data_IF_608681031546
#
_entry.id   IF_608681031546
#
_cell.length_a   1.000
_cell.length_b   1.000
_cell.length_c   1.000
_cell.angle_alpha   90.00
_cell.angle_beta   90.00
_cell.angle_gamma   90.00
#
_symmetry.space_group_name_H-M   'P 1'
#
loop_
_entity.id
_entity.type
_entity.pdbx_description
1 polymer ?
#
# COMPACT_ATOMS: atom_id res chain seq x y z
N UNK A 1 6.51 22.18 7.57
CA UNK A 1 4.68 21.82 7.09
C UNK A 1 3.90 22.61 7.80
N UNK A 2 2.56 22.35 8.04
CA UNK A 2 1.97 22.21 9.06
C UNK A 2 0.88 20.67 9.53
N UNK A 3 2.29 19.97 8.89
CA UNK A 3 1.86 18.68 9.62
C UNK A 3 1.35 18.73 11.33
N UNK A 4 0.30 18.22 11.65
CA UNK A 4 0.41 18.10 13.44
C UNK A 4 1.29 17.47 13.98
N UNK A 5 2.11 15.94 13.44
CA UNK A 5 3.06 15.96 14.09
C UNK A 5 4.05 15.05 13.21
N UNK A 6 5.92 15.58 13.14
CA UNK A 6 6.72 15.38 12.50
C UNK A 6 7.96 14.83 13.46
N UNK A 7 8.17 13.80 12.83
CA UNK A 7 9.41 13.23 13.66
C UNK A 7 10.49 13.47 12.22
N UNK A 8 11.79 14.47 12.77
CA UNK A 8 12.93 14.65 11.43
C UNK A 8 14.23 14.59 12.08
N UNK A 9 14.85 13.56 11.60
CA UNK A 9 16.51 13.64 11.87
C UNK A 9 17.84 13.97 11.30
N UNK A 10 18.86 13.95 11.39
CA UNK A 10 20.07 13.96 10.68
C UNK A 10 20.52 12.96 10.10
N UNK A 11 21.58 12.79 8.93
CA UNK A 11 22.23 11.61 8.97
C UNK A 11 23.93 12.05 8.59
N UNK A 12 24.76 11.53 8.47
CA UNK A 12 26.12 12.16 7.26
C UNK A 12 26.07 11.38 6.06
N UNK A 13 25.66 12.00 5.08
CA UNK A 13 24.84 11.83 3.57
C UNK A 13 23.79 10.37 3.83
N UNK A 14 24.36 9.27 3.04
CA UNK A 14 23.40 8.44 3.56
C UNK A 14 23.50 6.85 4.86
N UNK A 15 24.56 7.49 5.09
CA UNK A 15 25.33 6.82 6.76
C UNK A 15 24.45 7.38 7.78
N UNK A 16 23.01 6.54 8.19
CA UNK A 16 22.45 6.47 9.41
C UNK A 16 22.79 6.09 10.84
N UNK A 17 23.75 5.53 10.58
CA UNK A 17 24.50 4.95 12.03
C UNK A 17 24.55 5.68 13.40
N UNK A 18 24.89 6.84 13.27
CA UNK A 18 25.48 8.88 13.91
C UNK A 18 24.25 8.29 15.06
N UNK A 19 23.25 8.45 14.72
CA UNK A 19 21.85 8.21 15.86
C UNK A 19 21.24 9.54 16.20
N UNK A 20 21.23 10.29 15.52
CA UNK A 20 21.24 11.26 15.13
C UNK A 20 19.71 11.87 14.34
N UNK A 21 18.73 10.33 14.97
CA UNK A 21 17.49 10.12 14.08
C UNK A 21 16.65 9.71 15.19
N UNK A 22 15.55 10.56 15.19
CA UNK A 22 14.39 10.05 16.55
C UNK A 22 13.89 8.62 16.18
N UNK A 23 13.89 7.76 17.24
CA UNK A 23 13.28 7.05 16.86
C UNK A 23 12.66 6.84 18.70
N UNK A 24 11.57 5.66 17.88
CA UNK A 24 10.58 4.95 18.95
C UNK A 24 9.70 6.35 19.41
N UNK A 25 9.12 6.83 18.34
CA UNK A 25 8.13 7.77 18.58
C UNK A 25 6.24 7.08 18.92
N UNK A 26 6.20 7.50 19.96
CA UNK A 26 4.53 6.86 19.91
C UNK A 26 3.83 8.21 19.84
N UNK A 27 2.71 7.45 18.90
CA UNK A 27 1.72 8.83 17.99
C UNK A 27 0.61 7.75 18.47
N UNK A 28 -0.28 7.85 19.52
CA UNK A 28 -0.91 7.54 20.10
C UNK A 28 -2.25 8.14 21.24
N UNK A 29 -3.62 7.63 20.20
CA UNK A 29 -4.66 7.69 20.86
C UNK A 29 -5.67 9.51 20.86
N UNK A 30 -4.72 9.87 19.30
CA UNK A 30 -5.39 11.46 19.03
C UNK A 30 -6.64 11.41 18.42
N UNK A 31 -6.82 12.89 18.73
CA UNK A 31 -8.09 13.06 17.21
C UNK A 31 -7.21 14.04 16.44
N UNK A 32 -7.10 14.08 15.30
CA UNK A 32 -6.69 14.71 14.50
C UNK A 32 -8.00 15.57 13.17
N UNK A 33 -7.96 16.67 13.01
CA UNK A 33 -8.76 17.08 11.91
C UNK A 33 -8.54 18.47 11.45
N UNK A 34 -8.91 19.39 10.51
CA UNK A 34 -8.96 20.21 9.72
C UNK A 34 -7.56 21.19 9.80
N UNK A 35 -6.38 20.13 9.56
CA UNK A 35 -5.31 20.90 9.63
C UNK A 35 -4.84 21.31 8.41
N UNK A 36 -3.19 22.14 7.56
CA UNK A 36 -3.39 22.40 6.65
C UNK A 36 -3.62 23.40 5.77
N UNK A 37 -4.24 24.41 6.70
CA UNK A 37 -5.42 25.75 6.06
C UNK A 37 -3.96 26.23 5.27
N UNK A 38 -2.82 26.64 5.28
CA UNK A 38 -2.26 27.11 4.43
C UNK A 38 -1.22 26.30 3.73
N UNK A 39 -0.27 25.52 3.96
CA UNK A 39 0.09 24.15 3.39
C UNK A 39 -0.43 23.15 3.42
N UNK A 40 -0.72 22.51 1.97
CA UNK A 40 -1.50 21.70 1.47
C UNK A 40 -0.85 20.12 1.40
N UNK A 41 0.58 20.54 1.17
CA UNK A 41 1.28 19.26 1.71
C UNK A 41 1.62 19.27 3.01
N UNK A 42 0.15 18.88 3.95
CA UNK A 42 0.52 18.73 5.54
C UNK A 42 -0.18 17.14 5.67
N UNK A 43 0.40 16.48 6.72
CA UNK A 43 0.01 15.05 7.21
C UNK A 43 -0.64 15.59 8.73
N UNK A 44 -1.19 14.27 9.04
CA UNK A 44 -1.37 14.04 10.29
C UNK A 44 0.37 14.11 10.89
N UNK A 45 0.97 12.61 10.62
CA UNK A 45 2.18 12.27 10.86
C UNK A 45 3.12 11.81 9.78
N UNK A 46 3.94 13.12 9.85
CA UNK A 46 4.82 13.03 8.75
C UNK A 46 6.16 13.01 9.16
N UNK A 47 7.11 11.56 8.86
CA UNK A 47 7.91 11.22 8.90
C UNK A 47 8.97 11.38 7.71
N UNK A 48 10.64 11.65 7.83
CA UNK A 48 12.20 11.95 7.16
C UNK A 48 12.94 11.76 8.42
N UNK A 49 14.09 10.80 8.02
CA UNK A 49 15.10 10.12 8.84
C UNK A 49 14.90 9.98 10.12
N UNK A 50 13.50 9.30 10.30
CA UNK A 50 12.78 8.77 11.79
C UNK A 50 12.95 6.98 11.24
N UNK A 51 13.14 6.46 12.66
CA UNK A 51 12.41 5.11 12.09
C UNK A 51 11.50 4.40 13.53
N UNK A 52 11.19 3.46 13.63
CA UNK A 52 10.39 2.79 14.96
C UNK A 52 9.53 3.37 15.36
N UNK A 53 8.46 4.02 14.10
CA UNK A 53 7.59 5.07 15.13
C UNK A 53 6.30 3.87 15.43
N UNK A 54 5.76 3.76 16.71
CA UNK A 54 4.58 3.57 16.76
C UNK A 54 2.91 4.28 16.33
N UNK A 55 2.28 4.56 15.22
CA UNK A 55 1.39 4.93 15.63
C UNK A 55 -0.10 4.43 15.14
N UNK A 56 -1.22 4.46 16.52
CA UNK A 56 -2.17 3.85 16.86
C UNK A 56 -3.04 4.20 17.50
N UNK A 57 -4.21 3.38 17.42
CA UNK A 57 -5.59 4.38 17.82
C UNK A 57 -5.48 5.52 17.50
N UNK A 58 -5.29 6.58 16.41
CA UNK A 58 -5.61 7.56 16.06
C UNK A 58 -7.08 7.62 15.07
N UNK A 59 -7.89 8.65 15.13
CA UNK A 59 -8.72 9.22 14.59
C UNK A 59 -8.49 10.58 13.87
N UNK A 60 -8.05 10.06 12.54
CA UNK A 60 -7.69 11.40 11.50
C UNK A 60 -8.50 11.54 10.53
N UNK A 61 -8.83 12.96 10.32
CA UNK A 61 -9.93 13.41 9.05
C UNK A 61 -10.15 14.62 8.72
N UNK A 62 -10.62 15.15 7.72
CA UNK A 62 -10.79 16.07 7.18
C UNK A 62 -9.47 17.07 6.97
N UNK A 63 -8.47 15.79 6.52
CA UNK A 63 -6.93 17.31 5.99
C UNK A 63 -6.62 16.95 4.12
N UNK A 64 -5.87 18.00 4.26
CA UNK A 64 -5.43 18.47 2.54
C UNK A 64 -4.83 16.94 1.85
N UNK A 65 -3.97 16.39 2.81
CA UNK A 65 -3.22 15.06 1.93
C UNK A 65 -2.85 13.96 2.26
N UNK A 66 -2.66 12.86 2.55
CA UNK A 66 -2.41 12.13 3.22
C UNK A 66 -2.45 11.98 4.51
N UNK A 67 -2.79 10.83 5.46
CA UNK A 67 -2.89 11.34 6.94
C UNK A 67 -1.64 10.50 7.21
N UNK A 68 -0.98 10.13 7.03
CA UNK A 68 0.63 9.40 7.29
C UNK A 68 1.56 9.42 6.09
N UNK A 69 2.43 10.03 6.45
CA UNK A 69 3.45 10.10 5.09
C UNK A 69 4.88 9.74 5.84
N UNK A 70 5.67 8.90 4.80
CA UNK A 70 6.84 8.07 5.16
C UNK A 70 7.40 8.93 3.93
N UNK A 71 8.45 10.03 4.27
CA UNK A 71 9.25 10.63 3.05
C UNK A 71 10.44 9.88 2.72
N UNK A 72 10.97 9.03 2.90
CA UNK A 72 12.25 8.60 2.86
C UNK A 72 12.81 6.81 3.17
N UNK A 73 11.91 5.84 3.43
CA UNK A 73 12.87 4.61 3.87
C UNK A 73 13.62 4.71 5.04
N UNK A 74 13.60 5.44 5.52
CA UNK A 74 14.84 6.01 6.80
C UNK A 74 14.68 4.40 7.57
N UNK A 75 15.61 3.22 7.97
CA UNK A 75 15.33 2.69 8.99
C UNK A 75 14.17 1.81 9.71
N UNK A 76 13.12 1.75 8.90
CA UNK A 76 12.37 1.30 8.91
C UNK A 76 11.53 1.02 10.27
N UNK A 77 10.87 -0.18 10.51
CA UNK A 77 10.21 -0.42 12.07
C UNK A 77 9.42 -0.22 12.39
N UNK A 78 8.48 0.64 11.63
CA UNK A 78 7.12 1.35 11.94
C UNK A 78 6.10 0.38 12.07
N UNK A 79 5.30 0.72 13.33
CA UNK A 79 4.00 0.19 13.69
C UNK A 79 2.98 1.14 13.49
N UNK A 80 2.01 1.00 12.26
CA UNK A 80 0.71 1.65 12.15
C UNK A 80 -0.25 0.87 12.27
N UNK A 81 -1.17 0.89 13.21
CA UNK A 81 -2.29 0.36 13.87
C UNK A 81 -3.26 0.18 14.45
N UNK A 82 -4.88 0.17 13.91
CA UNK A 82 -6.00 0.27 14.86
C UNK A 82 -6.15 2.20 14.57
N UNK A 83 -5.33 2.57 13.31
CA UNK A 83 -6.17 3.95 13.23
C UNK A 83 -7.34 3.91 12.16
N UNK A 84 -8.18 5.17 12.36
CA UNK A 84 -8.89 5.46 11.24
C UNK A 84 -8.63 6.71 10.79
N UNK A 85 -8.79 6.31 9.50
CA UNK A 85 -8.33 7.63 8.48
C UNK A 85 -9.48 7.84 7.51
N UNK A 86 -10.13 9.29 7.35
CA UNK A 86 -11.23 8.96 6.23
C UNK A 86 -10.89 10.66 6.14
N UNK A 87 -11.53 11.00 5.01
CA UNK A 87 -11.65 12.77 4.38
C UNK A 87 -9.93 13.03 3.93
N UNK A 88 -9.61 12.39 4.02
CA UNK A 88 -7.96 12.38 4.00
C UNK A 88 -8.08 13.07 1.95
N UNK A 89 -6.92 13.45 1.80
CA UNK A 89 -6.66 13.86 0.41
C UNK A 89 -7.59 15.06 -0.15
N UNK A 90 -8.41 15.75 0.34
CA UNK A 90 -9.79 16.75 0.09
C UNK A 90 -9.23 17.79 -0.70
N UNK A 91 -7.57 18.61 -0.62
CA UNK A 91 -7.02 19.73 -1.09
C UNK A 91 -5.74 19.43 -2.04
N UNK A 92 -5.46 17.87 -2.62
CA UNK A 92 -4.42 17.09 -2.76
C UNK A 92 -4.76 15.86 -3.49
N UNK A 93 -4.06 15.51 -4.43
CA UNK A 93 -4.64 14.30 -5.12
C UNK A 93 -3.23 13.59 -5.16
N UNK A 94 -3.05 12.56 -6.17
CA UNK A 94 -1.63 11.68 -6.35
C UNK A 94 -1.14 10.85 -5.39
N UNK A 95 -2.45 10.85 -4.29
CA UNK A 95 -1.83 9.70 -3.31
C UNK A 95 -2.54 8.87 -2.06
N UNK A 96 -1.98 8.09 -1.85
CA UNK A 96 -3.45 7.49 -0.82
C UNK A 96 -3.54 8.27 0.51
N UNK A 97 -4.44 7.22 1.57
CA UNK A 97 -4.90 7.78 3.06
C UNK A 97 -2.99 7.71 3.72
N UNK A 98 -2.63 6.55 3.68
CA UNK A 98 -1.34 6.27 4.43
C UNK A 98 -0.16 6.48 3.05
N UNK A 99 0.69 7.24 3.06
CA UNK A 99 1.54 7.35 2.10
C UNK A 99 2.68 7.17 2.30
N UNK A 100 3.99 6.39 1.15
CA UNK A 100 5.12 6.16 1.60
C UNK A 100 5.99 6.87 0.39
N UNK A 101 7.51 7.14 0.54
CA UNK A 101 8.10 7.01 -0.48
C UNK A 101 9.56 6.44 0.01
N UNK A 102 10.47 5.91 -0.79
CA UNK A 102 11.89 5.08 -0.70
C UNK A 102 12.79 5.66 -1.28
N UNK A 103 12.92 6.85 -1.78
CA UNK A 103 14.03 7.57 -3.03
C UNK A 103 15.48 7.13 -3.04
N UNK A 104 15.95 7.14 -1.65
CA UNK A 104 17.17 7.03 -1.42
C UNK A 104 17.58 5.89 -0.61
N UNK A 105 18.70 4.53 -0.65
CA UNK A 105 18.94 3.59 0.37
C UNK A 105 19.46 4.23 1.73
N UNK A 106 19.56 4.02 3.06
CA UNK A 106 20.13 4.81 4.05
C UNK A 106 21.19 3.17 4.60
N UNK A 107 22.02 3.55 5.00
CA UNK A 107 22.62 2.33 5.89
C UNK A 107 22.27 2.43 7.55
N UNK A 108 21.95 1.88 7.92
CA UNK A 108 21.13 1.51 9.22
C UNK A 108 21.87 0.87 9.80
N UNK A 109 21.23 0.58 11.71
CA UNK A 109 21.74 -0.69 12.07
C UNK A 109 20.36 -1.04 13.06
N UNK A 110 19.12 -0.60 12.48
CA UNK A 110 17.90 -0.75 12.93
C UNK A 110 17.58 -2.39 13.16
N UNK A 111 17.92 -2.71 11.46
CA UNK A 111 17.62 -4.67 11.26
C UNK A 111 17.86 -5.31 11.90
N UNK A 112 19.23 -5.28 12.24
CA UNK A 112 19.99 -6.47 12.95
C UNK A 112 21.05 -6.35 13.54
N UNK A 113 21.12 -4.73 14.04
CA UNK A 113 22.11 -4.69 14.68
C UNK A 113 23.25 -4.16 14.19
N UNK A 114 23.28 -4.44 12.94
CA UNK A 114 24.24 -4.12 12.14
C UNK A 114 24.52 -3.65 10.92
N UNK A 115 25.64 -2.53 10.76
CA UNK A 115 25.32 -1.57 9.09
C UNK A 115 24.99 -2.46 8.10
N UNK A 116 23.72 -2.06 7.15
CA UNK A 116 23.04 -2.24 6.69
C UNK A 116 22.62 -1.38 5.56
N UNK A 117 22.09 -1.68 4.45
CA UNK A 117 20.88 -0.48 3.30
C UNK A 117 20.05 -1.63 3.68
N UNK A 118 19.19 -2.51 3.98
CA UNK A 118 18.15 -2.80 4.61
C UNK A 118 17.78 -2.64 6.08
N UNK A 119 16.35 -1.84 5.71
CA UNK A 119 15.81 -1.62 7.15
C UNK A 119 14.69 -2.60 7.11
N UNK A 120 14.92 -2.56 8.62
CA UNK A 120 13.64 -3.07 9.46
C UNK A 120 12.20 -3.39 8.96
N UNK A 121 11.32 -4.27 8.78
CA UNK A 121 9.95 -4.00 8.08
C UNK A 121 9.30 -3.33 8.79
N UNK A 122 8.61 -2.79 8.22
CA UNK A 122 7.59 -1.69 8.64
C UNK A 122 6.13 -2.32 8.51
N UNK A 123 5.20 -2.47 9.66
CA UNK A 123 4.15 -3.41 10.02
C UNK A 123 2.74 -2.33 9.54
N UNK A 124 1.60 -2.63 9.10
CA UNK A 124 0.66 -1.56 8.57
C UNK A 124 -0.59 -2.47 8.39
N UNK A 125 -1.13 -2.70 9.70
CA UNK A 125 -2.25 -3.59 10.15
C UNK A 125 -3.57 -2.93 11.00
N UNK A 126 -4.54 -3.78 10.86
CA UNK A 126 -5.84 -3.30 11.60
C UNK A 126 -6.52 -1.87 11.66
N UNK A 127 -5.98 -0.73 10.09
CA UNK A 127 -6.36 -0.01 10.32
C UNK A 127 -7.81 0.08 9.33
N UNK A 128 -9.18 1.08 10.02
CA UNK A 128 -10.14 1.32 8.74
C UNK A 128 -10.03 2.28 8.22
N UNK A 129 -9.76 3.11 6.73
CA UNK A 129 -9.54 3.65 6.00
C UNK A 129 -10.61 3.40 4.94
N UNK A 130 -10.70 4.80 5.21
CA UNK A 130 -12.05 5.43 3.75
C UNK A 130 -11.74 6.62 2.72
N UNK A 131 -10.80 5.81 1.69
CA UNK A 131 -10.10 6.75 1.02
C UNK A 131 -11.49 7.63 -0.38
N UNK A 132 -12.39 8.48 0.45
CA UNK A 132 -13.63 8.77 -0.23
C UNK A 132 -13.13 10.34 -0.99
N UNK A 133 -11.66 10.97 -1.06
CA UNK A 133 -11.91 12.33 -2.15
C UNK A 133 -11.18 11.74 -2.85
N UNK A 134 -9.71 12.76 -2.88
CA UNK A 134 -8.54 12.52 -4.22
C UNK A 134 -7.37 11.71 -3.51
N UNK A 135 -8.02 10.95 -2.50
CA UNK A 135 -7.21 9.52 -2.49
C UNK A 135 -6.96 9.08 -3.41
N UNK A 136 -6.67 8.76 -4.45
CA UNK A 136 -6.43 8.29 -5.44
C UNK A 136 -5.43 7.36 -6.03
N UNK A 137 -4.34 7.75 -4.92
CA UNK A 137 -3.87 6.29 -4.59
C UNK A 137 -3.88 4.90 -4.05
N UNK A 138 -5.25 5.91 -3.49
CA UNK A 138 -6.00 4.68 -2.52
C UNK A 138 -6.50 4.39 -0.92
N UNK A 139 -6.26 3.27 -0.12
CA UNK A 139 -6.17 3.47 1.03
C UNK A 139 -4.78 3.42 1.69
N UNK A 140 -3.91 2.55 0.63
CA UNK A 140 -2.69 2.34 1.32
C UNK A 140 -1.74 2.58 -0.17
N UNK A 141 -0.57 3.30 -0.18
CA UNK A 141 -0.09 4.37 -1.80
C UNK A 141 1.54 3.83 -0.79
N UNK A 142 1.98 2.80 -1.61
CA UNK A 142 3.32 2.67 -1.03
C UNK A 142 4.28 3.27 -3.16
N UNK A 143 4.54 4.33 -2.92
CA UNK A 143 4.82 4.94 -3.63
C UNK A 143 6.35 5.15 -4.39
N UNK A 144 6.96 6.06 -5.19
CA UNK A 144 8.53 5.62 -5.04
C UNK A 144 9.22 4.98 -4.92
N UNK A 145 9.77 3.75 -4.78
CA UNK A 145 10.63 2.91 -4.22
C UNK A 145 10.49 1.93 -3.31
N UNK A 146 9.20 2.33 -2.67
CA UNK A 146 8.45 2.60 -1.24
C UNK A 146 9.11 0.75 -1.12
N UNK A 147 9.25 0.13 -0.25
CA UNK A 147 10.17 -1.31 0.29
C UNK A 147 9.97 -1.66 1.67
N UNK A 148 9.94 -2.96 1.80
CA UNK A 148 9.64 -3.67 3.40
C UNK A 148 9.05 -3.37 3.73
N UNK A 149 7.16 -3.61 2.98
CA UNK A 149 6.29 -3.37 4.36
C UNK A 149 5.36 -4.83 4.22
N UNK A 150 4.95 -5.07 5.43
CA UNK A 150 4.04 -6.06 6.30
C UNK A 150 2.57 -5.48 6.26
N UNK A 151 1.93 -5.65 5.03
CA UNK A 151 0.53 -4.88 4.89
C UNK A 151 -0.72 -5.75 5.43
N UNK A 152 -1.21 -5.72 6.90
CA UNK A 152 -2.64 -6.97 7.14
C UNK A 152 -3.40 -6.67 7.58
N UNK A 153 -4.75 -7.48 7.65
CA UNK A 153 -5.80 -7.23 8.04
C UNK A 153 -6.35 -5.73 8.26
N UNK A 154 -6.24 -4.68 7.50
CA UNK A 154 -6.99 -3.54 7.12
C UNK A 154 -8.03 -3.88 6.30
N UNK A 155 -8.89 -3.14 6.77
CA UNK A 155 -10.22 -2.64 6.12
C UNK A 155 -10.56 -1.48 5.35
N UNK A 156 -10.16 -1.74 4.05
CA UNK A 156 -10.22 -0.68 2.75
C UNK A 156 -11.61 -0.27 2.32
N UNK A 157 -12.06 1.42 2.19
CA UNK A 157 -13.14 1.43 1.62
C UNK A 157 -12.92 2.63 0.82
N UNK A 158 -13.28 2.22 -0.45
CA UNK A 158 -13.21 3.05 -1.84
C UNK A 158 -11.64 3.61 -1.96
N UNK A 159 -10.45 2.55 -1.60
CA UNK A 159 -9.69 2.79 -1.93
C UNK A 159 -8.95 1.13 -1.91
N UNK A 160 -7.89 0.93 -3.02
CA UNK A 160 -7.30 -0.40 -3.07
C UNK A 160 -5.64 0.08 -2.37
N UNK A 161 -4.93 -0.87 -2.60
CA UNK A 161 -3.56 -0.76 -2.49
C UNK A 161 -2.67 -0.32 -4.27
N UNK A 162 -1.71 0.61 -3.93
CA UNK A 162 -1.17 1.12 -4.83
C UNK A 162 0.72 0.66 -4.10
N UNK A 163 0.95 -0.38 -5.21
CA UNK A 163 2.33 -0.74 -4.93
C UNK A 163 3.34 -0.29 -5.69
N UNK A 164 2.89 0.39 -7.57
CA UNK A 164 4.00 0.95 -8.32
C UNK A 164 4.72 1.51 -8.32
N UNK A 165 5.45 1.92 -9.33
CA UNK A 165 6.59 3.04 -8.91
C UNK A 165 7.58 2.56 -8.38
N UNK A 166 7.96 1.18 -8.92
CA UNK A 166 9.64 0.53 -8.11
C UNK A 166 9.35 0.14 -6.64
N UNK A 167 10.70 -0.05 -6.40
CA UNK A 167 10.31 -0.58 -5.10
C UNK A 167 10.35 -2.15 -5.13
N UNK A 168 10.19 -2.71 -3.64
CA UNK A 168 9.78 -4.19 -3.67
C UNK A 168 9.69 -4.57 -2.34
N UNK A 169 9.39 -5.75 -1.75
CA UNK A 169 9.16 -6.68 -0.56
C UNK A 169 8.09 -5.76 0.22
N UNK A 170 7.28 -5.80 -0.29
CA UNK A 170 5.42 -5.25 -0.47
C UNK A 170 5.07 -6.39 0.09
N UNK A 171 4.27 -7.04 1.20
CA UNK A 171 3.35 -7.96 1.43
C UNK A 171 2.19 -7.76 1.72
N UNK A 172 1.28 -7.51 0.97
CA UNK A 172 -0.21 -7.70 1.04
C UNK A 172 -1.17 -8.75 1.66
N UNK A 173 -1.58 -9.03 2.91
CA UNK A 173 -2.30 -10.12 3.42
C UNK A 173 -3.44 -10.02 4.23
N UNK A 174 -4.78 -10.68 4.22
CA UNK A 174 -5.46 -10.90 5.00
C UNK A 174 -6.40 -9.52 5.20
N UNK A 175 -6.10 -8.53 4.00
CA UNK A 175 -6.66 -7.04 4.36
C UNK A 175 -8.19 -7.36 2.89
N UNK A 176 -9.04 -6.12 3.62
CA UNK A 176 -10.38 -6.22 2.60
C UNK A 176 -10.57 -5.34 2.11
N UNK A 177 -10.86 -5.03 0.74
CA UNK A 177 -11.31 -4.02 0.07
C UNK A 177 -12.16 -3.68 -0.45
N UNK A 178 -13.20 -2.88 -0.38
CA UNK A 178 -14.33 -2.68 -0.52
C UNK A 178 -14.43 -1.75 -1.43
N UNK A 179 -14.95 -1.95 -2.96
CA UNK A 179 -15.37 -0.75 -3.71
C UNK A 179 -14.17 -0.18 -3.79
N UNK A 180 -12.98 -0.71 -4.34
CA UNK A 180 -10.95 -0.14 -4.10
C UNK A 180 -11.07 0.56 -5.20
N UNK A 181 -10.59 1.80 -5.57
CA UNK A 181 -9.86 2.92 -6.27
C UNK A 181 -8.74 3.09 -5.75
N UNK A 182 -8.12 2.91 -6.99
CA UNK A 182 -6.35 3.16 -7.02
C UNK A 182 -6.48 3.68 -8.56
N UNK A 183 -6.20 4.96 -8.72
CA UNK A 183 -6.03 5.28 -10.44
C UNK A 183 -7.09 4.87 -10.66
N UNK A 184 -8.40 5.02 -10.29
CA UNK A 184 -9.32 4.42 -10.97
C UNK A 184 -9.95 2.64 -10.51
N UNK A 185 -11.03 2.18 -10.66
CA UNK A 185 -11.11 0.98 -9.63
C UNK A 185 -10.25 -0.03 -10.08
N UNK A 186 -9.65 -0.58 -9.12
CA UNK A 186 -9.00 -2.02 -9.17
C UNK A 186 -8.03 -2.09 -7.66
N UNK A 187 -8.17 -3.56 -6.98
CA UNK A 187 -7.36 -3.68 -5.72
C UNK A 187 -6.28 -3.28 -6.07
N UNK A 188 -5.19 -3.50 -6.74
CA UNK A 188 -3.85 -3.73 -6.66
C UNK A 188 -3.76 -2.51 -8.26
N UNK A 189 -2.33 -2.02 -7.85
CA UNK A 189 -1.99 -1.34 -8.89
C UNK A 189 -0.38 -1.40 -8.59
N UNK A 190 -0.01 -1.98 -9.28
CA UNK A 190 1.57 -2.23 -10.34
C UNK A 190 1.67 -1.99 -11.48
N UNK A 191 2.45 -0.70 -11.47
CA UNK A 191 2.43 -0.34 -12.75
C UNK A 191 3.82 -0.80 -13.62
N UNK A 192 4.13 -0.34 -14.46
CA UNK A 192 5.07 -0.66 -15.84
C UNK A 192 6.20 -0.14 -16.56
N UNK A 193 6.15 1.35 -15.44
CA UNK A 193 6.49 2.55 -15.81
C UNK A 193 8.72 2.23 -15.80
N UNK A 194 8.26 1.05 -14.51
CA UNK A 194 10.02 0.94 -14.48
C UNK A 194 10.63 0.08 -15.97
N UNK A 195 9.92 -0.04 -16.76
CA UNK A 195 10.45 -0.94 -18.04
C UNK A 195 11.01 0.27 -18.70
N UNK A 196 10.10 1.59 -18.63
CA UNK A 196 10.51 3.17 -19.50
C UNK A 196 11.71 3.22 -18.48
N UNK A 197 11.91 3.52 -17.40
CA UNK A 197 12.95 3.74 -16.74
C UNK A 197 14.29 3.01 -16.45
N UNK A 198 13.91 1.25 -16.93
CA UNK A 198 15.22 0.41 -16.78
C UNK A 198 15.22 -0.53 -15.35
N UNK A 199 14.37 0.15 -14.82
CA UNK A 199 14.53 -0.02 -13.04
C UNK A 199 13.72 -0.94 -11.91
N UNK A 200 12.31 -1.47 -13.24
CA UNK A 200 11.74 -3.00 -13.31
C UNK A 200 12.78 -4.01 -13.38
N UNK A 201 12.37 -5.25 -13.55
CA UNK A 201 12.84 -6.62 -13.70
C UNK A 201 12.58 -6.99 -14.93
N UNK A 202 12.12 -8.08 -15.86
CA UNK A 202 11.94 -8.25 -16.94
C UNK A 202 10.33 -8.38 -16.95
N UNK A 203 9.97 -7.05 -18.11
CA UNK A 203 8.22 -7.05 -18.41
C UNK A 203 7.91 -6.72 -17.45
N UNK A 204 8.36 -5.66 -16.67
CA UNK A 204 7.87 -4.89 -15.73
C UNK A 204 7.56 -4.96 -14.44
N UNK A 205 7.88 -6.19 -14.51
CA UNK A 205 7.93 -6.67 -12.74
C UNK A 205 9.30 -6.61 -11.90
N UNK A 206 9.06 -6.59 -10.13
CA UNK A 206 9.82 -6.98 -9.49
C UNK A 206 11.03 -7.95 -9.74
N UNK A 207 12.25 -7.63 -10.04
CA UNK A 207 13.38 -8.21 -10.18
C UNK A 207 13.29 -10.05 -9.17
N UNK A 208 14.27 -10.61 -9.75
CA UNK A 208 13.93 -12.07 -8.99
C UNK A 208 14.74 -11.96 -7.66
N UNK A 209 14.19 -12.58 -6.57
CA UNK A 209 14.63 -12.23 -5.05
C UNK A 209 13.63 -10.80 -4.08
N UNK A 210 13.23 -10.35 -4.91
CA UNK A 210 12.24 -9.47 -4.49
C UNK A 210 10.63 -9.30 -4.50
N UNK A 211 10.45 -10.36 -4.67
CA UNK A 211 8.82 -10.77 -4.71
C UNK A 211 7.98 -9.83 -4.06
N UNK A 212 6.81 -9.48 -4.81
CA UNK A 212 5.90 -8.95 -3.67
C UNK A 212 4.70 -9.93 -3.63
N UNK A 213 3.89 -9.74 -2.20
CA UNK A 213 2.85 -11.00 -2.41
C UNK A 213 1.44 -10.30 -1.88
N UNK A 214 0.98 -10.54 -2.79
CA UNK A 214 -1.08 -10.32 -2.46
C UNK A 214 -1.91 -11.72 -2.15
N UNK A 215 -2.02 -11.96 -0.54
CA UNK A 215 -2.59 -13.47 -0.44
C UNK A 215 -3.36 -13.12 0.60
N UNK A 216 -4.38 -14.53 0.60
CA UNK A 216 -5.48 -14.12 1.03
C UNK A 216 -6.59 -13.00 1.30
N UNK A 217 -6.13 -11.67 0.61
CA UNK A 217 -7.46 -10.88 0.38
C UNK A 217 -8.09 -10.94 0.43
N UNK A 218 -9.76 -9.86 0.75
CA UNK A 218 -10.88 -9.80 -0.11
C UNK A 218 -10.97 -8.68 -1.06
N UNK A 219 -11.06 -8.94 -2.27
CA UNK A 219 -11.29 -7.48 -3.07
C UNK A 219 -13.06 -7.60 -3.49
N UNK A 220 -13.41 -6.55 -3.33
CA UNK A 220 -15.46 -6.26 -3.86
C UNK A 220 -14.97 -5.37 -4.71
N UNK A 221 -14.77 -5.64 -6.15
CA UNK A 221 -15.47 -4.83 -6.93
C UNK A 221 -16.67 -4.52 -7.39
N UNK A 222 -16.90 -2.96 -7.74
CA UNK A 222 -18.14 -2.24 -7.71
C UNK A 222 -19.24 -2.75 -9.12
N UNK A 223 -18.50 -3.22 -10.28
CA UNK A 223 -18.97 -3.22 -11.44
C UNK A 223 -18.35 -4.61 -12.78
N UNK A 224 -19.36 -5.31 -13.00
CA UNK A 224 -18.93 -6.58 -14.25
C UNK A 224 -18.24 -5.88 -14.75
N UNK A 225 -16.99 -6.59 -15.61
CA UNK A 225 -15.54 -6.36 -15.92
C UNK A 225 -14.30 -5.36 -15.39
N UNK A 226 -14.71 -5.16 -14.11
CA UNK A 226 -13.52 -4.06 -13.89
C UNK A 226 -12.55 -4.81 -13.39
N UNK A 227 -11.21 -4.25 -13.66
CA UNK A 227 -9.80 -4.93 -13.50
C UNK A 227 -9.85 -5.29 -11.55
N UNK A 228 -9.33 -6.55 -11.92
CA UNK A 228 -8.82 -6.61 -10.13
C UNK A 228 -7.78 -6.42 -10.22
N UNK A 229 -6.73 -6.31 -10.91
CA UNK A 229 -5.06 -5.82 -11.27
C UNK A 229 -4.80 -5.45 -12.39
N UNK A 230 -3.82 -4.61 -12.01
CA UNK A 230 -3.43 -3.80 -13.41
C UNK A 230 -1.67 -4.44 -12.86
N UNK A 231 -0.81 -4.74 -13.60
CA UNK A 231 0.46 -5.54 -13.21
C UNK A 231 1.53 -5.06 -14.76
N UNK A 232 2.92 -5.25 -14.31
CA UNK A 232 4.05 -6.21 -15.30
C UNK A 232 3.56 -7.55 -16.13
N UNK A 233 4.34 -7.73 -16.32
CA UNK A 233 4.27 -9.57 -17.21
C UNK A 233 3.79 -9.67 -18.50
N UNK A 234 3.65 -10.89 -18.77
CA UNK A 234 3.46 -10.76 -20.42
C UNK A 234 2.41 -12.39 -19.99
N UNK A 235 1.27 -12.89 -20.85
CA UNK A 235 1.21 -13.82 -20.23
C UNK A 235 1.55 -15.10 -20.94
N UNK A 236 2.34 -15.09 -21.56
CA UNK A 236 3.39 -16.45 -21.75
C UNK A 236 4.51 -16.87 -21.08
N UNK A 237 4.32 -15.95 -20.13
CA UNK A 237 5.60 -16.03 -18.95
C UNK A 237 4.53 -16.19 -17.55
N UNK A 238 4.27 -17.17 -17.27
CA UNK A 238 3.35 -17.42 -15.91
C UNK A 238 4.79 -17.56 -15.12
N UNK A 239 5.60 -18.20 -15.60
CA UNK A 239 6.63 -18.40 -14.31
C UNK A 239 7.37 -17.17 -14.06
N UNK A 240 7.68 -16.47 -14.99
CA UNK A 240 8.85 -14.99 -14.66
C UNK A 240 7.55 -14.05 -14.04
N UNK A 241 6.01 -13.88 -13.71
CA UNK A 241 4.55 -13.14 -13.43
C UNK A 241 5.01 -13.79 -12.07
N UNK A 242 5.18 -14.81 -11.51
CA UNK A 242 5.41 -15.79 -10.27
C UNK A 242 6.89 -15.57 -9.55
N UNK A 243 7.56 -15.25 -10.06
CA UNK A 243 8.74 -14.60 -9.18
C UNK A 243 9.10 -13.11 -8.78
N UNK A 244 8.10 -12.11 -9.57
CA UNK A 244 8.34 -10.85 -9.57
C UNK A 244 6.69 -10.51 -8.15
N UNK A 245 5.31 -10.98 -8.49
CA UNK A 245 4.23 -10.98 -8.16
C UNK A 245 3.88 -12.72 -7.41
N UNK A 246 3.62 -12.47 -6.00
CA UNK A 246 2.45 -13.82 -5.53
C UNK A 246 1.66 -13.57 -5.31
N UNK A 247 0.54 -14.03 -6.31
CA UNK A 247 -1.04 -13.94 -6.15
C UNK A 247 -1.24 -15.91 -5.43
N UNK A 248 -2.00 -15.40 -4.46
CA UNK A 248 -2.35 -16.76 -3.97
C UNK A 248 -3.64 -16.29 -2.92
N UNK A 249 -4.59 -17.33 -2.81
CA UNK A 249 -5.71 -17.53 -2.10
C UNK A 249 -6.74 -16.23 -2.11
N UNK A 250 -6.77 -15.43 -3.00
CA UNK A 250 -7.66 -13.94 -2.89
C UNK A 250 -8.95 -14.70 -3.22
N UNK A 251 -10.23 -13.69 -2.61
CA UNK A 251 -11.75 -13.46 -2.79
C UNK A 251 -11.83 -12.49 -3.54
N UNK A 252 -12.30 -12.54 -5.00
CA UNK A 252 -12.66 -11.76 -5.74
C UNK A 252 -13.88 -11.74 -5.83
N UNK A 253 -15.04 -10.61 -5.16
CA UNK A 253 -16.20 -10.66 -6.04
C UNK A 253 -16.03 -9.52 -6.82
N UNK A 254 -16.99 -9.75 -7.92
CA UNK A 254 -17.46 -9.24 -8.97
C UNK A 254 -18.49 -9.64 -9.38
N UNK A 255 -19.99 -8.71 -10.00
CA UNK A 255 -21.18 -9.02 -10.86
C UNK A 255 -21.16 -9.70 -11.75
N UNK A 256 -21.89 -10.65 -11.63
CA UNK A 256 -21.83 -11.88 -12.82
C UNK A 256 -20.44 -12.50 -13.13
N UNK A 257 -19.77 -12.41 -11.68
CA UNK A 257 -18.36 -13.11 -11.92
C UNK A 257 -17.45 -12.72 -12.76
N UNK A 258 -17.82 -11.34 -13.08
CA UNK A 258 -17.12 -10.94 -14.41
C UNK A 258 -15.87 -9.74 -14.05
N UNK A 259 -14.49 -9.64 -14.50
CA UNK A 259 -13.42 -9.09 -13.80
C UNK A 259 -12.15 -9.99 -14.52
N UNK A 260 -11.47 -8.49 -14.91
CA UNK A 260 -9.94 -8.87 -15.87
C UNK A 260 -8.64 -8.35 -14.68
N UNK A 261 -7.53 -8.24 -15.62
CA UNK A 261 -6.44 -8.41 -15.16
C UNK A 261 -5.50 -7.31 -16.69
N UNK A 262 -5.24 -6.80 -16.41
CA UNK A 262 -4.07 -5.60 -16.99
C UNK A 262 -2.65 -5.91 -17.06
N UNK A 263 -1.61 -7.09 -17.85
CA UNK A 263 -0.11 -7.13 -17.80
C UNK A 263 0.17 -6.15 -18.83
N UNK A 264 1.09 -5.47 -18.75
CA UNK A 264 2.29 -5.16 -19.48
C UNK A 264 0.44 -4.00 -20.46
N UNK A 265 -0.09 -3.57 -20.38
CA UNK A 265 -1.13 -2.96 -21.38
C UNK A 265 -2.38 -3.54 -22.08
N UNK A 266 -2.08 -5.31 -21.76
CA UNK A 266 -2.87 -5.89 -22.05
C UNK A 266 -4.10 -6.67 -21.31
N UNK A 267 -4.69 -5.89 -21.18
CA UNK A 267 -6.32 -6.58 -21.11
C UNK A 267 -6.69 -8.16 -21.00
N UNK A 268 -6.93 -8.75 -20.08
CA UNK A 268 -7.32 -10.41 -20.05
C UNK A 268 -8.84 -10.60 -19.07
N UNK A 269 -9.49 -11.12 -19.73
CA UNK A 269 -10.28 -11.64 -18.29
C UNK A 269 -9.69 -12.41 -17.13
N UNK A 270 -9.99 -12.28 -16.07
CA UNK A 270 -9.37 -13.48 -14.96
C UNK A 270 -9.31 -14.93 -15.21
N UNK A 271 -10.49 -15.57 -15.76
CA UNK A 271 -10.67 -16.68 -16.39
C UNK A 271 -9.39 -17.20 -17.36
N UNK A 272 -9.21 -16.26 -18.35
CA UNK A 272 -7.94 -16.31 -19.19
C UNK A 272 -6.67 -16.11 -18.41
N UNK A 273 -6.61 -15.19 -17.51
CA UNK A 273 -5.59 -15.08 -16.67
C UNK A 273 -5.08 -16.85 -16.08
N UNK A 274 -6.20 -17.22 -15.44
CA UNK A 274 -5.98 -18.05 -14.69
C UNK A 274 -5.65 -19.43 -15.45
N UNK A 275 -6.58 -19.79 -16.78
CA UNK A 275 -6.47 -20.81 -18.01
C UNK A 275 -4.93 -20.75 -17.87
N UNK A 276 -4.19 -19.84 -18.37
CA UNK A 276 -2.83 -19.23 -18.56
C UNK A 276 -1.46 -20.19 -17.12
N UNK A 277 -1.90 -20.49 -16.29
CA UNK A 277 -1.51 -20.77 -14.81
C UNK A 277 -1.13 -20.23 -14.01
N UNK A 278 -1.78 -18.58 -14.24
CA UNK A 278 -1.53 -17.53 -13.11
C UNK A 278 -2.67 -18.01 -11.79
N UNK A 279 -1.81 -17.54 -10.54
CA UNK A 279 -2.82 -17.19 -9.44
C UNK A 279 -4.12 -18.03 -9.57
N UNK A 280 -3.56 -19.85 -9.31
CA UNK A 280 -4.46 -20.82 -9.66
C UNK A 280 -5.31 -21.07 -8.08
N UNK A 281 -5.22 -20.26 -7.42
CA UNK A 281 -6.11 -20.61 -5.97
C UNK A 281 -6.80 -19.49 -5.62
N UNK A 282 -6.27 -18.13 -6.14
CA UNK A 282 -7.52 -17.59 -5.98
C UNK A 282 -8.89 -17.66 -6.63
N UNK A 283 -10.13 -16.62 -6.60
CA UNK A 283 -11.30 -17.34 -6.63
C UNK A 283 -12.18 -16.09 -7.40
N UNK A 284 -12.94 -16.09 -8.52
CA UNK A 284 -13.60 -15.34 -8.42
C UNK A 284 -14.82 -15.19 -8.26
N UNK A 285 -16.30 -14.59 -7.36
CA UNK A 285 -17.52 -14.70 -7.30
C UNK A 285 -18.23 -14.01 -7.66
N UNK A 286 -19.24 -14.26 -8.42
CA UNK A 286 -20.82 -13.00 -8.65
C UNK A 286 -21.87 -13.50 -7.33
N UNK A 287 -21.30 -13.60 -6.52
CA UNK A 287 -22.44 -14.00 -5.14
C UNK A 287 -22.06 -12.79 -4.43
N UNK A 288 -22.20 -11.51 -5.03
CA UNK A 288 -21.63 -10.60 -4.05
C UNK A 288 -22.33 -10.19 -2.43
N UNK A 289 -21.26 -9.58 -1.57
CA UNK A 289 -21.42 -9.92 -0.33
C UNK A 289 -22.95 -8.98 0.06
N UNK A 290 -23.67 -9.24 0.76
CA UNK A 290 -24.17 -7.96 1.89
C UNK A 290 -23.45 -7.10 2.51
N UNK A 291 -24.02 -6.06 2.34
CA UNK A 291 -23.06 -4.70 3.80
C UNK A 291 -23.34 -5.60 4.83
N UNK A 292 -24.54 -6.41 5.62
CA UNK A 292 -23.67 -6.78 6.98
C UNK A 292 -22.88 -8.07 6.77
N UNK A 293 -22.57 -8.72 5.98
CA UNK A 293 -20.99 -9.71 5.62
C UNK A 293 -20.28 -8.66 5.50
N UNK A 294 -20.05 -7.71 4.65
CA UNK A 294 -18.62 -6.80 4.44
C UNK A 294 -18.06 -6.38 6.27
N UNK A 295 -19.48 -5.89 6.73
CA UNK A 295 -18.94 -5.48 8.36
C UNK A 295 -18.63 -6.55 9.08
N UNK A 296 -19.45 -7.67 8.40
CA UNK A 296 -18.75 -8.95 9.81
C UNK A 296 -17.30 -9.29 9.29
N UNK A 297 -16.77 -8.90 8.20
CA UNK A 297 -15.17 -9.00 8.05
C UNK A 297 -14.39 -7.95 8.53
N UNK A 298 -14.84 -7.16 8.55
CA UNK A 298 -14.43 -5.85 9.04
C UNK A 298 -14.14 -5.60 10.61
N UNK A 299 -15.58 -5.90 11.40
CA UNK A 299 -15.14 -5.58 12.74
C UNK A 299 -13.90 -6.32 13.90
N UNK A 300 -13.65 -7.95 13.04
CA UNK A 300 -12.50 -8.62 13.83
C UNK A 300 -11.35 -7.72 13.74
N UNK A 301 -11.30 -6.77 12.38
CA UNK A 301 -9.84 -6.22 12.25
C UNK A 301 -9.71 -4.38 13.07
N UNK A 302 -11.12 -4.41 13.84
CA UNK A 302 -10.75 -3.14 14.40
C UNK A 302 -10.88 -3.15 15.94
N UNK A 303 -11.19 -4.51 16.18
CA UNK A 303 -10.63 -4.85 18.27
C UNK A 303 -9.84 -5.94 18.15
#
# INVERSE_FOLDING_TARGET
>A
GQNAITSWGFTNGNDGTGGEQPRFTQVTENLCHEIGHIQKQSSFYFQALSAQAVISHNIVYNIPRAAINFNDGFGGGAKIFRNLLFNTCRESGDHGAFNSWDRLPYVTDIATGAPSSTPALNDVHNNFIVANYAADGGCLDNDDGSAYYEIHHNFCVFGGHKQNFDGHDKHASFNVYVYPQVYGVKCIDEEMEGEDTGTSGPNGLPPAGYSESYVSNICILPAAGDPYMISGGILSDPKGFAQGIVLRNNTIYAPSADSSVTLSGDKVSFHHFQAHGFDPSSSLSGAMPSNEKIISWGRPLLF
#
